data_IF_683873968094
#
_entry.id   IF_683873968094
#
_cell.length_a   1.000
_cell.length_b   1.000
_cell.length_c   1.000
_cell.angle_alpha   90.00
_cell.angle_beta   90.00
_cell.angle_gamma   90.00
#
_symmetry.space_group_name_H-M   'P 1'
#
loop_
_entity.id
_entity.type
_entity.pdbx_description
1 polymer ?
#
# COMPACT_ATOMS: atom_id res chain seq x y z
N UNK A 1 16.44 -18.65 -7.72
CA UNK A 1 15.77 -19.10 -9.22
C UNK A 1 15.24 -20.84 -8.94
N UNK A 2 15.61 -21.31 -8.33
CA UNK A 2 15.14 -22.93 -8.08
C UNK A 2 14.37 -22.95 -7.24
N UNK A 3 14.31 -22.24 -6.33
CA UNK A 3 13.08 -22.21 -4.89
C UNK A 3 11.70 -21.43 -5.74
N UNK A 4 11.89 -20.58 -6.05
CA UNK A 4 10.99 -19.48 -6.77
C UNK A 4 10.32 -20.70 -7.42
N UNK A 5 10.25 -21.02 -8.56
CA UNK A 5 10.39 -21.83 -9.47
C UNK A 5 9.31 -23.20 -8.59
N UNK A 6 10.15 -24.35 -7.52
CA UNK A 6 9.18 -24.55 -6.39
C UNK A 6 8.31 -24.23 -6.01
N UNK A 7 7.99 -22.78 -5.10
CA UNK A 7 6.87 -22.65 -4.76
C UNK A 7 5.95 -22.06 -5.72
N UNK A 8 6.33 -21.87 -7.02
CA UNK A 8 5.36 -21.10 -7.90
C UNK A 8 4.88 -22.17 -8.65
N UNK A 9 4.80 -23.68 -8.29
CA UNK A 9 4.81 -24.32 -9.04
C UNK A 9 4.89 -24.87 -10.75
N UNK A 10 6.04 -24.10 -11.05
CA UNK A 10 6.35 -24.20 -12.43
C UNK A 10 8.09 -24.83 -12.53
N UNK A 11 8.16 -25.37 -13.85
CA UNK A 11 9.80 -25.63 -14.42
C UNK A 11 10.82 -24.70 -14.67
N UNK A 12 12.26 -25.05 -13.52
CA UNK A 12 13.06 -24.20 -13.72
C UNK A 12 13.26 -23.48 -15.20
N UNK A 13 13.42 -24.51 -16.14
CA UNK A 13 13.38 -24.15 -17.72
C UNK A 13 12.34 -22.98 -17.81
N UNK A 14 11.05 -23.03 -17.69
CA UNK A 14 9.69 -22.55 -17.53
C UNK A 14 10.19 -20.95 -16.96
N UNK A 15 10.36 -20.98 -15.66
CA UNK A 15 11.16 -19.92 -15.49
C UNK A 15 11.89 -18.81 -15.65
N UNK A 16 13.05 -19.68 -16.32
CA UNK A 16 14.20 -19.13 -16.87
C UNK A 16 13.92 -18.55 -18.37
N UNK A 17 12.94 -19.14 -18.61
CA UNK A 17 12.84 -18.68 -20.17
C UNK A 17 12.03 -17.07 -20.16
N UNK A 18 11.13 -16.80 -18.64
CA UNK A 18 10.88 -15.40 -19.00
C UNK A 18 11.84 -14.66 -17.97
N UNK A 19 12.45 -14.80 -17.22
CA UNK A 19 13.51 -14.56 -16.29
C UNK A 19 14.47 -14.74 -16.64
N UNK A 20 15.57 -14.14 -16.78
CA UNK A 20 17.35 -15.04 -16.94
C UNK A 20 17.97 -14.89 -15.57
N UNK A 21 17.36 -14.47 -14.66
CA UNK A 21 17.97 -14.09 -13.35
C UNK A 21 17.27 -13.75 -12.42
N UNK A 22 17.66 -13.35 -10.98
CA UNK A 22 16.64 -13.42 -10.05
C UNK A 22 16.49 -11.89 -10.12
N UNK A 23 17.23 -10.67 -10.25
CA UNK A 23 17.43 -9.86 -10.62
C UNK A 23 16.27 -8.97 -11.35
N UNK A 24 16.15 -10.05 -12.79
CA UNK A 24 15.29 -9.32 -13.75
C UNK A 24 14.12 -9.87 -13.18
N UNK A 25 13.79 -10.86 -12.45
CA UNK A 25 12.27 -11.38 -11.53
C UNK A 25 12.05 -10.42 -10.81
N UNK A 26 12.74 -10.07 -9.99
CA UNK A 26 12.65 -8.88 -8.92
C UNK A 26 12.29 -7.91 -9.89
N UNK A 27 12.56 -7.25 -10.59
CA UNK A 27 12.41 -5.87 -11.32
C UNK A 27 11.28 -5.93 -11.84
N UNK A 28 10.86 -7.10 -12.63
CA UNK A 28 9.46 -7.49 -13.29
C UNK A 28 7.94 -7.26 -12.16
N UNK A 29 8.58 -7.95 -11.24
CA UNK A 29 7.80 -8.05 -10.26
C UNK A 29 7.81 -6.74 -9.08
N UNK A 30 8.38 -6.02 -9.04
CA UNK A 30 8.44 -4.70 -8.77
C UNK A 30 7.81 -3.96 -9.44
N UNK A 31 7.88 -4.02 -10.68
CA UNK A 31 7.02 -3.01 -11.65
C UNK A 31 5.32 -3.19 -11.72
N UNK A 32 5.08 -4.77 -11.88
CA UNK A 32 3.48 -5.17 -11.60
C UNK A 32 3.25 -4.67 -10.66
N UNK A 33 3.65 -4.76 -9.57
CA UNK A 33 3.56 -4.23 -7.69
C UNK A 33 2.82 -3.18 -7.82
N UNK A 34 3.67 -1.79 -8.30
CA UNK A 34 3.38 -1.04 -9.15
C UNK A 34 2.66 -0.31 -9.80
N UNK A 35 2.72 -1.25 -10.54
CA UNK A 35 1.21 -1.17 -11.23
C UNK A 35 -0.32 -1.54 -10.58
N UNK A 36 -0.12 -2.90 -9.77
CA UNK A 36 -1.12 -2.71 -9.01
C UNK A 36 -1.85 -1.69 -8.27
N UNK A 37 -0.85 -1.41 -7.71
CA UNK A 37 -0.82 -0.19 -6.19
C UNK A 37 -1.47 1.05 -6.58
N UNK A 38 -1.30 1.47 -8.18
CA UNK A 38 -1.52 2.91 -8.96
C UNK A 38 -2.99 2.06 -8.96
N UNK A 39 -3.50 1.00 -10.04
CA UNK A 39 -4.80 0.80 -10.02
C UNK A 39 -5.88 0.69 -8.59
N UNK A 40 -4.85 0.02 -7.31
CA UNK A 40 -5.70 0.19 -6.44
C UNK A 40 -6.06 1.67 -5.29
N UNK A 41 -5.49 2.35 -6.00
CA UNK A 41 -5.44 3.81 -5.57
C UNK A 41 -6.52 4.53 -6.21
N UNK A 42 -6.33 4.66 -7.49
CA UNK A 42 -7.24 5.17 -8.59
C UNK A 42 -8.57 4.36 -8.15
N UNK A 43 -8.75 3.30 -8.26
CA UNK A 43 -10.12 2.80 -7.89
C UNK A 43 -10.84 2.55 -6.55
N UNK A 44 -9.79 3.75 -5.68
CA UNK A 44 -10.21 4.05 -4.65
C UNK A 44 -11.11 5.41 -4.11
N UNK A 45 -11.12 6.13 -6.14
CA UNK A 45 -11.75 7.57 -6.38
C UNK A 45 -11.79 8.30 -5.00
N UNK A 46 -10.56 8.70 -5.34
CA UNK A 46 -10.01 9.30 -3.63
C UNK A 46 -10.62 11.35 -3.94
N UNK A 47 -11.05 11.46 -5.21
CA UNK A 47 -11.61 12.61 -5.00
C UNK A 47 -13.25 12.31 -5.10
N UNK A 48 -14.14 11.44 -5.19
CA UNK A 48 -15.53 10.87 -5.14
C UNK A 48 -15.88 11.27 -2.82
N UNK A 49 -16.80 11.52 -3.37
CA UNK A 49 -17.75 11.83 -2.04
C UNK A 49 -17.36 12.12 -0.84
N UNK A 50 -17.59 12.35 0.27
CA UNK A 50 -16.59 12.42 1.71
C UNK A 50 -15.53 11.93 1.82
N UNK A 51 -14.20 12.83 2.15
CA UNK A 51 -12.77 12.28 2.70
C UNK A 51 -13.27 11.02 3.39
N UNK A 52 -13.60 11.35 4.40
CA UNK A 52 -13.75 9.87 5.41
C UNK A 52 -14.07 8.43 4.56
N UNK A 53 -15.07 8.46 3.77
CA UNK A 53 -15.46 7.42 2.97
C UNK A 53 -14.30 7.17 2.07
N UNK A 54 -13.77 8.44 1.60
CA UNK A 54 -12.86 8.01 0.63
C UNK A 54 -11.53 7.54 1.32
N UNK A 55 -11.57 8.17 2.36
CA UNK A 55 -10.17 7.59 2.87
C UNK A 55 -10.65 5.69 3.65
N UNK A 56 -11.49 5.45 3.97
CA UNK A 56 -12.40 3.90 4.09
C UNK A 56 -11.63 3.06 2.95
N UNK A 57 -12.01 3.80 1.51
CA UNK A 57 -12.08 3.03 0.30
C UNK A 57 -10.18 2.91 0.31
N UNK A 58 -9.67 3.82 0.39
CA UNK A 58 -7.96 3.82 0.35
C UNK A 58 -7.41 2.56 1.04
N UNK A 59 -7.81 2.76 2.60
CA UNK A 59 -7.47 1.85 3.55
C UNK A 59 -7.82 0.33 2.88
N UNK A 60 -8.93 0.32 2.41
CA UNK A 60 -9.30 -0.98 2.09
C UNK A 60 -8.71 -1.31 0.66
N UNK A 61 -9.24 -0.68 -0.26
CA UNK A 61 -7.64 -0.72 -1.39
C UNK A 61 -5.94 -1.64 -1.02
N UNK A 62 -5.63 -0.68 -0.25
CA UNK A 62 -3.78 -0.95 0.40
C UNK A 62 -4.10 -2.28 0.83
N UNK A 63 -4.80 -3.06 1.72
CA UNK A 63 -5.13 -3.93 2.25
C UNK A 63 -5.54 -5.13 1.35
N UNK A 64 -6.27 -4.77 0.35
CA UNK A 64 -6.67 -6.11 -0.77
C UNK A 64 -5.08 -6.52 -1.50
N UNK A 65 -4.09 -5.34 -1.27
CA UNK A 65 -3.11 -5.42 -1.82
C UNK A 65 -1.67 -6.38 -0.91
N UNK A 66 -1.92 -6.43 0.12
CA UNK A 66 -1.13 -6.72 1.22
C UNK A 66 0.18 -7.21 0.81
N UNK A 67 0.67 -8.21 0.04
CA UNK A 67 1.52 -8.90 -1.04
C UNK A 67 2.42 -8.27 -1.34
N UNK A 68 1.57 -7.43 -1.85
CA UNK A 68 2.40 -6.12 -3.10
C UNK A 68 3.03 -5.07 -2.14
N UNK A 69 2.21 -4.81 -1.32
CA UNK A 69 2.89 -3.82 -0.62
C UNK A 69 3.70 -4.11 0.32
N UNK A 70 3.68 -5.26 1.35
CA UNK A 70 4.51 -5.92 2.15
C UNK A 70 5.89 -6.17 1.13
N UNK A 71 5.99 -6.57 -0.14
CA UNK A 71 6.69 -6.80 -1.12
C UNK A 71 8.08 -5.60 -1.62
N UNK A 72 7.20 -4.71 -1.71
CA UNK A 72 7.38 -3.40 -2.39
C UNK A 72 8.32 -2.38 -1.28
N UNK A 73 7.71 -2.30 -0.47
CA UNK A 73 7.92 -1.40 1.09
C UNK A 73 8.81 -2.40 2.26
N UNK A 74 8.49 -3.57 2.04
CA UNK A 74 9.66 -4.17 3.31
C UNK A 74 10.61 -4.29 3.28
N UNK A 75 11.45 -4.22 1.96
CA UNK A 75 12.87 -4.22 1.57
C UNK A 75 13.55 -2.82 0.88
N UNK A 76 14.19 -1.57 1.04
CA UNK A 76 14.30 -0.61 0.63
C UNK A 76 15.15 -0.84 -1.00
N UNK A 77 15.98 -2.47 -1.17
CA UNK A 77 16.68 -2.37 -2.30
C UNK A 77 15.30 -2.44 -3.42
N UNK A 78 14.24 -3.22 -3.36
CA UNK A 78 13.37 -3.29 -4.22
C UNK A 78 13.01 -2.64 -4.95
N UNK A 79 13.12 -0.82 -5.05
CA UNK A 79 12.55 0.40 -5.54
C UNK A 79 13.74 1.05 -5.51
N UNK A 80 15.05 0.38 -5.87
CA UNK A 80 16.15 1.46 -5.87
C UNK A 80 16.32 1.70 -6.93
N UNK A 81 15.97 1.09 -8.10
CA UNK A 81 16.56 1.48 -9.29
C UNK A 81 15.32 1.59 -10.15
N UNK A 82 14.23 1.96 -9.93
CA UNK A 82 12.61 2.50 -9.92
C UNK A 82 12.76 3.84 -10.28
N UNK A 83 12.75 4.47 -11.44
CA UNK A 83 12.76 5.96 -11.32
C UNK A 83 11.45 6.51 -10.77
N UNK A 84 11.67 7.61 -10.10
CA UNK A 84 10.74 8.40 -9.84
C UNK A 84 9.33 8.80 -10.48
N UNK A 85 9.19 9.22 -11.54
CA UNK A 85 8.20 9.21 -12.63
C UNK A 85 7.61 7.61 -12.35
N UNK A 86 7.86 6.46 -12.09
CA UNK A 86 6.99 5.32 -11.95
C UNK A 86 6.68 4.91 -10.58
N UNK A 87 7.43 5.60 -9.80
CA UNK A 87 7.15 5.35 -7.83
C UNK A 87 5.88 5.91 -7.50
N UNK A 88 5.39 5.20 -6.81
CA UNK A 88 3.97 5.18 -6.49
C UNK A 88 3.65 6.85 -5.60
N UNK A 89 3.01 7.50 -6.14
CA UNK A 89 2.64 9.84 -5.91
C UNK A 89 1.69 9.48 -4.61
N UNK A 90 2.21 9.39 -3.61
CA UNK A 90 1.71 10.10 -1.94
C UNK A 90 1.18 11.37 -2.01
N UNK A 91 1.16 11.62 -3.06
CA UNK A 91 0.66 13.54 -3.16
C UNK A 91 -0.85 13.14 -3.59
N UNK A 92 -1.19 12.35 -3.98
CA UNK A 92 -2.78 11.61 -4.26
C UNK A 92 -3.73 11.25 -2.73
N UNK A 93 -2.65 11.04 -1.57
CA UNK A 93 -3.58 10.86 -0.33
C UNK A 93 -3.22 11.88 0.51
N UNK A 94 -1.83 12.92 0.33
CA UNK A 94 -1.81 13.83 1.13
C UNK A 94 -3.37 14.87 0.56
N UNK A 95 -3.62 14.71 -0.71
CA UNK A 95 -4.88 16.39 -1.30
C UNK A 95 -5.81 15.61 -0.63
N UNK A 96 -6.14 14.02 -0.90
CA UNK A 96 -7.61 13.75 0.26
C UNK A 96 -6.93 13.27 2.14
N UNK A 97 -6.21 14.14 2.39
CA UNK A 97 -5.74 14.21 4.19
C UNK A 97 -6.13 15.67 3.77
N UNK A 98 -5.67 16.63 2.99
CA UNK A 98 -6.26 17.94 2.98
C UNK A 98 -7.84 18.32 3.03
N UNK A 99 -7.88 17.81 1.39
CA UNK A 99 -9.76 17.76 1.28
C UNK A 99 -9.96 17.44 2.76
N UNK A 100 -10.11 16.19 3.60
CA UNK A 100 -10.60 15.76 4.94
C UNK A 100 -10.73 17.26 5.91
N UNK A 101 -9.29 17.61 5.96
CA UNK A 101 -8.98 18.97 6.89
C UNK A 101 -9.87 19.89 6.68
N UNK A 102 -9.94 20.52 5.30
CA UNK A 102 -11.19 21.45 4.92
C UNK A 102 -12.64 20.80 5.13
N UNK A 103 -13.11 19.37 5.18
CA UNK A 103 -14.68 19.03 5.66
C UNK A 103 -14.66 19.22 6.93
N UNK A 104 -13.44 19.08 7.56
CA UNK A 104 -13.50 18.98 9.14
C UNK A 104 -13.50 17.69 9.53
N UNK A 105 -13.27 16.60 9.04
CA UNK A 105 -13.34 15.52 9.01
C UNK A 105 -11.51 15.03 9.67
N UNK A 106 -10.80 15.21 9.74
CA UNK A 106 -9.40 15.42 10.05
C UNK A 106 -8.95 16.48 10.62
N UNK A 107 -8.12 16.59 11.61
CA UNK A 107 -7.54 17.29 12.19
C UNK A 107 -6.98 18.71 11.56
N UNK A 108 -7.29 19.77 11.69
CA UNK A 108 -6.40 20.96 10.71
C UNK A 108 -4.68 21.77 11.32
N UNK A 109 -4.53 20.99 12.88
CA UNK A 109 -3.59 21.46 13.30
C UNK A 109 -2.42 20.32 13.00
N UNK A 110 -3.15 19.18 12.21
CA UNK A 110 -1.69 18.13 11.45
C UNK A 110 -1.13 18.46 10.66
N UNK A 111 -0.04 18.38 10.87
CA UNK A 111 0.48 17.77 9.37
C UNK A 111 -0.12 16.70 8.46
N UNK A 112 -0.19 17.59 7.21
CA UNK A 112 -0.99 16.54 6.43
C UNK A 112 0.05 15.04 5.65
N UNK A 113 1.49 15.59 5.95
CA UNK A 113 2.68 14.48 5.30
C UNK A 113 2.79 13.70 6.64
N UNK A 114 2.52 14.26 7.74
CA UNK A 114 2.53 13.54 9.04
C UNK A 114 1.49 12.17 9.29
N UNK A 115 0.31 12.68 8.46
CA UNK A 115 -1.17 12.22 8.40
C UNK A 115 -0.69 10.69 8.10
N UNK A 116 -0.27 11.10 6.73
CA UNK A 116 -0.24 9.96 5.77
C UNK A 116 0.89 9.04 5.98
N UNK A 117 2.62 9.82 6.63
CA UNK A 117 3.27 8.91 7.05
C UNK A 117 2.82 7.59 8.34
N UNK A 118 1.90 8.12 8.99
CA UNK A 118 0.89 7.68 10.42
C UNK A 118 0.22 6.16 9.72
N UNK A 119 -0.62 6.74 8.98
CA UNK A 119 -1.47 6.12 7.84
C UNK A 119 -0.67 4.80 7.29
N UNK A 120 0.54 5.51 6.47
CA UNK A 120 1.35 4.58 5.61
C UNK A 120 1.84 3.42 6.70
N UNK A 121 2.54 3.78 7.72
CA UNK A 121 2.98 2.63 8.78
C UNK A 121 2.03 1.75 9.20
N UNK A 122 0.65 2.29 9.70
CA UNK A 122 -0.64 1.75 10.15
C UNK A 122 -0.92 0.35 8.95
N UNK A 123 -1.28 0.62 7.96
CA UNK A 123 -0.88 -0.51 6.81
C UNK A 123 -0.16 -1.50 6.84
N UNK A 124 1.23 -1.18 6.57
CA UNK A 124 2.31 -1.65 6.49
C UNK A 124 2.51 -2.98 7.42
N UNK A 125 2.57 -2.22 8.92
CA UNK A 125 2.41 -3.30 9.99
C UNK A 125 1.70 -4.13 9.50
N UNK A 126 -0.06 -3.53 9.38
CA UNK A 126 -1.15 -4.48 9.85
C UNK A 126 -0.93 -5.60 8.34
N UNK A 127 -0.65 -4.81 7.60
CA UNK A 127 -0.17 -5.98 6.43
C UNK A 127 0.61 -7.26 6.66
N UNK A 128 1.56 -6.67 6.87
CA UNK A 128 3.13 -8.04 7.33
C UNK A 128 2.31 -8.50 8.77
N UNK A 129 1.21 -8.29 9.85
CA UNK A 129 0.88 -8.86 10.74
C UNK A 129 0.29 -9.86 9.77
N UNK A 130 -0.66 -9.83 9.40
CA UNK A 130 -1.67 -10.43 8.81
C UNK A 130 -0.67 -11.83 7.56
N UNK A 131 0.00 -11.26 7.51
CA UNK A 131 0.87 -12.58 6.34
C UNK A 131 1.77 -13.29 6.86
N UNK A 132 2.23 -12.83 8.12
CA UNK A 132 2.64 -13.87 9.90
C UNK A 132 1.15 -14.25 10.00
N UNK A 133 0.65 -14.38 10.08
CA UNK A 133 -0.61 -14.87 10.66
C UNK A 133 -0.56 -14.52 12.07
N UNK A 134 -0.32 -12.92 12.69
CA UNK A 134 -0.46 -12.81 13.91
C UNK A 134 -1.63 -12.16 13.71
N UNK A 135 -2.26 -11.81 12.70
CA UNK A 135 -3.60 -10.59 12.02
C UNK A 135 -4.90 -11.73 11.07
N UNK A 136 -5.66 -12.06 11.76
CA UNK A 136 -6.85 -12.25 10.62
C UNK A 136 -7.18 -11.00 9.33
N UNK A 137 -6.81 -11.54 8.36
CA UNK A 137 -6.56 -11.01 6.97
C UNK A 137 -8.01 -10.02 7.32
N UNK A 138 -9.03 -10.23 7.27
CA UNK A 138 -10.25 -9.36 7.44
C UNK A 138 -10.74 -8.98 8.54
N UNK A 139 -9.47 -8.33 9.47
CA UNK A 139 -9.75 -7.68 10.63
C UNK A 139 -8.57 -6.41 10.26
N UNK A 140 -7.67 -6.69 9.36
CA UNK A 140 -6.50 -5.69 9.43
C UNK A 140 -7.04 -4.15 8.59
N UNK A 141 -8.44 -3.95 7.78
CA UNK A 141 -8.78 -3.13 7.29
C UNK A 141 -9.46 -2.04 8.21
N UNK A 142 -10.75 -2.50 9.10
CA UNK A 142 -11.56 -2.57 9.91
C UNK A 142 -10.84 -2.32 10.94
N UNK A 143 -9.23 -2.61 11.60
CA UNK A 143 -8.57 -2.28 12.95
C UNK A 143 -7.55 -0.66 12.00
N UNK A 144 -7.11 -0.81 11.18
CA UNK A 144 -6.37 0.35 10.77
C UNK A 144 -7.28 1.47 10.68
N UNK A 145 -8.31 1.47 9.86
CA UNK A 145 -9.53 2.43 10.10
C UNK A 145 -10.12 2.82 11.51
N UNK A 146 -10.20 1.91 12.36
CA UNK A 146 -10.77 2.77 13.64
C UNK A 146 -9.55 3.27 14.51
N UNK A 147 -8.39 2.72 14.22
CA UNK A 147 -7.38 3.51 14.99
C UNK A 147 -6.46 4.54 14.28
N UNK A 148 -6.71 5.25 13.29
CA UNK A 148 -6.54 5.81 12.27
C UNK A 148 -7.23 6.95 12.86
N UNK A 149 -8.93 6.71 12.17
CA UNK A 149 -9.90 8.16 12.55
C UNK A 149 -9.94 8.59 14.27
N UNK A 150 -10.03 8.12 14.98
CA UNK A 150 -9.66 7.90 15.97
C UNK A 150 -8.39 8.98 16.64
N UNK A 151 -7.35 8.77 15.70
CA UNK A 151 -5.68 9.54 16.00
C UNK A 151 -5.61 10.68 15.16
N UNK A 152 -6.45 10.88 14.23
CA UNK A 152 -6.74 11.98 13.77
C UNK A 152 -7.69 13.05 13.44
N UNK A 153 -8.74 13.06 14.34
CA UNK A 153 -9.91 13.82 14.50
C UNK A 153 -9.76 14.54 15.16
N UNK A 154 -10.11 15.86 14.78
CA UNK A 154 -10.02 17.19 15.45
C UNK A 154 -10.19 16.96 17.23
N UNK A 155 -9.64 17.55 18.08
CA UNK A 155 -9.45 17.43 19.60
C UNK A 155 -10.93 17.94 19.55
N UNK A 156 -11.90 17.25 20.83
CA UNK A 156 -12.90 17.86 21.25
C UNK A 156 -12.43 18.85 22.32
#
# INVERSE_FOLDING_TARGET
MPEIATVAGVGRTTLHRYFADRETLIHEATLDSIRVLIEAVDEAATEDGPALDAMRRFITAGVSISERLVFIFGDPAVLRDIPPAQSPNEQVVIDLIARGQHEGVFDPDLDPTWIWHALYALILRGCEQAIAGALPRHTVAPLIIRTFERGVSPAR
#
